data_IF_929249315126
#
_entry.id   IF_929249315126
#
_cell.length_a   1.000
_cell.length_b   1.000
_cell.length_c   1.000
_cell.angle_alpha   90.00
_cell.angle_beta   90.00
_cell.angle_gamma   90.00
#
_symmetry.space_group_name_H-M   'P 1'
#
loop_
_entity.id
_entity.type
_entity.pdbx_description
1 polymer ?
#
# COMPACT_ATOMS: atom_id res chain seq x y z
N UNK A 1 -10.19 -2.67 -9.89
CA UNK A 1 -9.48 -2.50 -8.50
C UNK A 1 -10.71 -2.95 -7.44
N UNK A 2 -11.34 -1.99 -7.19
CA UNK A 2 -12.22 -2.12 -6.02
C UNK A 2 -12.68 -3.60 -5.93
N UNK A 3 -14.16 -3.34 -7.52
CA UNK A 3 -14.73 -5.25 -7.65
C UNK A 3 -13.81 -6.23 -7.35
N UNK A 4 -12.54 -6.20 -7.82
CA UNK A 4 -11.77 -7.60 -7.54
C UNK A 4 -11.11 -7.18 -6.04
N UNK A 5 -10.61 -6.75 -5.65
CA UNK A 5 -10.18 -6.95 -4.31
C UNK A 5 -11.38 -7.07 -3.12
N UNK A 6 -12.48 -6.79 -3.49
CA UNK A 6 -13.97 -7.51 -2.84
C UNK A 6 -14.14 -8.95 -3.08
N UNK A 7 -13.66 -9.39 -4.60
CA UNK A 7 -14.21 -10.40 -4.66
C UNK A 7 -13.08 -11.95 -3.88
N UNK A 8 -11.69 -10.78 -4.20
CA UNK A 8 -10.56 -12.23 -3.85
C UNK A 8 -10.50 -11.52 -2.45
N UNK A 9 -10.11 -12.25 -1.57
CA UNK A 9 -9.89 -12.33 0.21
C UNK A 9 -8.43 -11.55 0.24
N UNK A 10 -7.62 -12.13 -1.24
CA UNK A 10 -6.33 -11.58 -1.34
C UNK A 10 -5.57 -11.26 -2.73
N UNK A 11 -5.14 -9.94 -3.06
CA UNK A 11 -5.10 -9.58 -4.16
C UNK A 11 -3.24 -8.74 -4.03
N UNK A 12 -3.23 -8.56 -5.38
CA UNK A 12 -1.52 -7.67 -5.36
C UNK A 12 -2.64 -6.70 -6.67
N UNK A 13 -2.78 -5.37 -6.55
CA UNK A 13 -3.13 -4.47 -7.66
C UNK A 13 -1.92 -4.18 -7.71
N UNK A 14 -1.76 -3.93 -9.38
CA UNK A 14 -1.03 -3.04 -10.39
C UNK A 14 -1.67 -1.44 -10.65
N UNK A 15 -1.15 -0.77 -9.95
CA UNK A 15 -1.96 0.72 -10.64
C UNK A 15 -0.62 2.10 -10.44
N UNK A 16 -0.92 2.32 -11.23
CA UNK A 16 0.33 3.57 -11.84
C UNK A 16 0.10 4.51 -10.90
N UNK A 17 1.07 5.72 -10.47
CA UNK A 17 0.67 6.79 -9.82
C UNK A 17 -0.10 7.77 -10.84
N UNK A 18 -0.76 8.46 -9.89
CA UNK A 18 -1.72 9.26 -10.28
C UNK A 18 -2.99 8.51 -11.04
N UNK A 19 -3.41 7.20 -10.54
CA UNK A 19 -4.70 6.21 -11.03
C UNK A 19 -5.46 5.94 -9.84
N UNK A 20 -5.42 6.92 -8.74
CA UNK A 20 -6.64 7.18 -7.61
C UNK A 20 -5.61 6.32 -6.39
N UNK A 21 -4.82 5.52 -6.41
CA UNK A 21 -4.60 4.38 -5.35
C UNK A 21 -4.94 4.86 -4.22
N UNK A 22 -4.77 5.97 -3.01
CA UNK A 22 -5.09 6.21 -2.58
C UNK A 22 -7.18 6.36 -1.95
N UNK A 23 -7.92 6.64 -3.05
CA UNK A 23 -8.84 6.93 -3.27
C UNK A 23 -9.36 5.23 -3.11
N UNK A 24 -8.93 4.04 -4.01
CA UNK A 24 -9.36 2.96 -3.90
C UNK A 24 -8.95 2.39 -2.48
N UNK A 25 -7.66 2.93 -1.53
CA UNK A 25 -7.65 2.22 -0.34
C UNK A 25 -9.09 2.87 0.47
N UNK A 26 -8.95 3.78 0.48
CA UNK A 26 -10.31 4.62 1.02
C UNK A 26 -11.31 3.86 1.22
N UNK A 27 -11.70 3.57 -0.41
CA UNK A 27 -12.91 2.50 -0.09
C UNK A 27 -12.98 1.74 0.61
N UNK A 28 -11.48 0.64 -0.23
CA UNK A 28 -11.79 -0.90 0.56
C UNK A 28 -11.88 -0.74 1.96
N UNK A 29 -10.99 0.35 2.77
CA UNK A 29 -11.08 0.68 4.02
C UNK A 29 -12.49 1.08 5.07
N UNK A 30 -13.10 1.63 3.85
CA UNK A 30 -14.85 1.76 4.32
C UNK A 30 -15.10 1.01 4.51
N UNK A 31 -15.49 -0.22 3.23
CA UNK A 31 -15.93 -1.24 3.21
C UNK A 31 -16.18 -2.77 4.27
N UNK A 32 -14.22 -2.42 4.57
CA UNK A 32 -13.88 -3.39 5.56
C UNK A 32 -14.28 -2.97 6.80
N UNK A 33 -14.27 -1.97 7.26
CA UNK A 33 -14.69 -1.38 8.60
C UNK A 33 -16.09 -1.54 9.01
N UNK A 34 -17.34 -1.15 7.80
CA UNK A 34 -18.06 -1.97 7.91
C UNK A 34 -18.62 -3.76 7.86
N UNK A 35 -17.58 -3.96 7.50
CA UNK A 35 -17.61 -5.47 7.53
C UNK A 35 -17.26 -6.05 8.65
N UNK A 36 -15.51 -5.81 9.08
CA UNK A 36 -15.56 -6.49 10.33
C UNK A 36 -15.22 -5.83 11.76
N UNK A 37 -16.68 -5.43 12.08
CA UNK A 37 -17.42 -4.84 13.04
C UNK A 37 -16.14 -4.77 14.19
N UNK A 38 -15.67 -6.44 14.77
CA UNK A 38 -14.77 -6.25 15.69
C UNK A 38 -13.22 -6.59 15.63
N UNK A 39 -12.36 -5.99 14.23
CA UNK A 39 -11.44 -5.79 13.88
C UNK A 39 -10.86 -4.94 13.81
N UNK A 40 -9.46 -4.82 13.18
CA UNK A 40 -9.10 -3.22 13.26
C UNK A 40 -8.24 -3.64 11.65
N UNK A 41 -8.33 -2.36 11.14
CA UNK A 41 -7.80 -2.86 9.41
C UNK A 41 -6.31 -1.99 9.71
N UNK A 42 -5.29 -2.72 9.18
CA UNK A 42 -3.94 -2.32 9.40
C UNK A 42 -3.33 -1.58 7.76
N UNK A 43 -2.94 -0.54 7.76
CA UNK A 43 -2.48 0.15 6.44
C UNK A 43 -0.90 0.55 6.79
N UNK A 44 -0.48 -0.27 5.96
CA UNK A 44 1.41 -0.08 6.04
C UNK A 44 1.85 0.49 4.45
N UNK A 45 2.42 1.91 4.72
CA UNK A 45 3.29 2.29 3.86
C UNK A 45 4.72 2.45 4.35
N UNK A 46 5.46 2.94 3.61
CA UNK A 46 7.11 2.61 3.48
C UNK A 46 7.59 4.08 4.27
N UNK A 47 6.84 4.97 4.26
CA UNK A 47 7.60 6.22 5.04
C UNK A 47 6.72 6.90 5.71
N UNK A 48 6.64 7.81 6.64
CA UNK A 48 6.10 8.60 7.96
C UNK A 48 5.70 9.79 7.12
N UNK A 49 6.28 10.17 5.50
CA UNK A 49 5.50 11.17 4.80
C UNK A 49 4.16 10.80 4.13
N UNK A 50 3.93 9.47 3.71
CA UNK A 50 2.80 8.68 3.10
C UNK A 50 1.94 8.39 4.52
N UNK A 51 2.36 8.40 5.58
CA UNK A 51 1.23 8.16 6.99
C UNK A 51 0.76 9.30 7.16
N UNK A 52 1.51 10.38 6.48
CA UNK A 52 0.87 11.76 6.77
C UNK A 52 -0.02 11.80 5.76
N UNK A 53 0.28 11.67 4.53
CA UNK A 53 -0.34 12.00 3.43
C UNK A 53 -1.59 11.26 3.30
N UNK A 54 -1.51 9.80 3.48
CA UNK A 54 -2.99 8.73 3.99
C UNK A 54 -3.98 9.09 4.79
N UNK A 55 -3.42 9.61 5.98
CA UNK A 55 -4.25 10.40 6.77
C UNK A 55 -5.15 11.23 6.58
N UNK A 56 -4.08 12.91 5.80
CA UNK A 56 -4.85 13.88 5.35
C UNK A 56 -5.80 13.11 4.08
N UNK A 57 -5.21 12.37 3.44
CA UNK A 57 -6.47 12.10 2.03
C UNK A 57 -7.72 11.77 2.57
N UNK A 58 -7.38 10.65 3.42
CA UNK A 58 -8.81 10.26 4.45
C UNK A 58 -9.75 11.07 5.00
N UNK A 59 -9.16 12.00 5.32
CA UNK A 59 -9.97 13.83 6.11
C UNK A 59 -10.73 13.96 4.90
N UNK A 60 -9.81 14.51 3.95
CA UNK A 60 -10.50 14.91 2.78
C UNK A 60 -11.08 14.13 1.57
N UNK A 61 -11.25 13.08 1.67
CA UNK A 61 -11.99 12.38 1.36
C UNK A 61 -13.56 11.74 2.61
N UNK A 62 -13.39 12.83 3.55
CA UNK A 62 -14.80 13.25 4.52
C UNK A 62 -14.87 12.41 5.25
N UNK A 63 -14.00 11.66 5.98
CA UNK A 63 -13.83 10.70 7.31
C UNK A 63 -13.17 11.28 8.24
N UNK A 64 -13.77 11.02 9.60
CA UNK A 64 -13.62 11.66 10.97
C UNK A 64 -12.07 10.87 11.33
N UNK A 65 -11.75 12.12 12.06
CA UNK A 65 -10.30 11.53 12.60
C UNK A 65 -9.88 10.56 13.76
N UNK A 66 -11.61 10.40 14.51
CA UNK A 66 -11.68 9.65 15.61
C UNK A 66 -11.86 8.35 14.73
N UNK A 67 -11.50 7.99 13.47
CA UNK A 67 -11.21 6.58 13.07
C UNK A 67 -10.01 6.06 12.66
N UNK A 68 -9.27 6.95 12.46
CA UNK A 68 -8.04 6.49 12.14
C UNK A 68 -6.77 7.21 13.15
N UNK A 69 -5.49 6.39 13.61
CA UNK A 69 -4.21 6.55 13.68
C UNK A 69 -3.37 6.47 13.29
N UNK A 70 -2.75 7.05 13.44
CA UNK A 70 -1.24 7.22 12.79
C UNK A 70 0.08 6.54 13.83
N UNK A 71 0.46 5.58 13.36
CA UNK A 71 1.89 4.96 13.97
C UNK A 71 3.02 5.14 13.24
N UNK A 72 4.17 5.97 13.76
CA UNK A 72 5.50 6.13 13.59
C UNK A 72 6.50 6.52 14.52
N UNK A 73 7.48 7.03 14.57
CA UNK A 73 8.31 7.37 15.42
C UNK A 73 7.91 8.50 16.50
N UNK A 74 7.41 8.52 17.49
CA UNK A 74 6.68 9.19 18.85
C UNK A 74 5.08 9.00 19.23
N UNK A 75 4.50 8.47 18.00
CA UNK A 75 3.12 7.83 18.16
C UNK A 75 2.89 6.65 19.45
N UNK A 76 1.84 6.84 20.10
CA UNK A 76 1.57 5.60 20.16
C UNK A 76 0.90 4.33 20.11
N UNK A 77 1.37 3.14 19.98
CA UNK A 77 1.09 1.91 19.28
C UNK A 77 -0.11 1.20 19.58
N UNK A 78 -0.83 2.04 20.85
CA UNK A 78 -2.02 1.14 21.14
C UNK A 78 -3.12 2.22 20.80
N UNK A 79 -4.40 2.05 19.83
CA UNK A 79 -5.35 2.77 19.98
C UNK A 79 -7.02 1.55 19.74
N UNK A 80 -7.94 1.97 19.84
CA UNK A 80 -9.11 1.70 19.81
C UNK A 80 -9.96 2.19 18.46
N UNK A 81 -9.13 3.06 17.36
CA UNK A 81 -9.51 3.33 16.51
C UNK A 81 -9.36 2.19 15.80
N UNK A 82 -10.46 2.05 14.91
CA UNK A 82 -10.47 0.79 14.09
C UNK A 82 -9.39 0.84 12.45
N UNK A 83 -9.00 1.66 12.09
CA UNK A 83 -8.16 1.90 10.79
C UNK A 83 -6.84 2.19 11.78
N UNK A 84 -5.61 1.88 11.73
CA UNK A 84 -4.43 2.27 11.99
C UNK A 84 -3.52 2.56 10.31
N UNK A 85 -3.10 3.53 10.17
CA UNK A 85 -1.71 3.97 9.70
C UNK A 85 -0.55 3.90 10.05
N UNK A 86 0.73 2.79 9.38
CA UNK A 86 1.67 3.38 9.79
C UNK A 86 2.88 2.93 9.14
N UNK A 87 4.45 2.93 9.63
CA UNK A 87 5.49 2.35 8.60
C UNK A 87 5.30 1.06 8.80
N UNK A 88 5.93 0.17 8.20
CA UNK A 88 6.45 -1.10 8.27
C UNK A 88 7.34 -1.14 9.55
N UNK A 89 8.52 -0.57 9.70
CA UNK A 89 9.37 -0.09 10.43
C UNK A 89 8.83 -0.07 12.03
N UNK A 90 8.05 0.46 12.04
CA UNK A 90 7.06 0.72 13.64
C UNK A 90 6.54 -0.91 14.27
N UNK A 91 6.63 -1.26 12.95
CA UNK A 91 5.78 -2.67 13.68
C UNK A 91 6.21 -4.01 13.25
N UNK A 92 7.42 -4.11 12.58
CA UNK A 92 7.89 -5.66 12.05
C UNK A 92 8.33 -6.32 13.69
N UNK A 93 8.72 -5.42 14.58
CA UNK A 93 9.27 -5.99 15.79
C UNK A 93 8.18 -6.34 16.82
N UNK A 94 7.32 -5.68 16.60
CA UNK A 94 5.99 -6.07 18.15
C UNK A 94 5.57 -7.40 17.94
N UNK A 95 5.28 -7.79 18.92
CA UNK A 95 4.93 -9.35 19.49
C UNK A 95 3.21 -9.63 18.74
N UNK A 96 3.82 -10.81 18.31
CA UNK A 96 2.31 -11.83 17.40
C UNK A 96 0.81 -11.32 18.27
N UNK A 97 0.73 -11.28 19.02
CA UNK A 97 -0.36 -10.42 20.04
C UNK A 97 -0.63 -9.23 19.56
N UNK A 98 0.30 -8.61 19.23
CA UNK A 98 -0.59 -7.14 18.66
C UNK A 98 -1.12 -7.02 17.46
N UNK A 99 -0.81 -8.16 16.64
CA UNK A 99 -1.65 -8.39 15.32
C UNK A 99 -3.09 -8.86 15.27
N UNK A 100 -3.36 -9.77 16.68
CA UNK A 100 -4.43 -10.25 16.52
C UNK A 100 -5.76 -10.08 16.75
N UNK A 101 -5.77 -7.95 16.53
CA UNK A 101 -7.26 -7.43 16.08
C UNK A 101 -7.02 -6.96 15.08
N UNK A 102 -6.38 -7.14 13.73
CA UNK A 102 -6.24 -6.87 12.52
C UNK A 102 -6.94 -7.86 12.08
N UNK A 103 -7.67 -7.82 11.14
CA UNK A 103 -8.82 -8.58 10.06
C UNK A 103 -8.44 -7.93 8.98
N UNK A 104 -8.03 -6.90 8.48
CA UNK A 104 -7.75 -6.79 7.15
C UNK A 104 -6.10 -5.92 7.15
N UNK A 105 -5.15 -6.27 6.10
CA UNK A 105 -4.24 -5.58 5.73
C UNK A 105 -4.10 -5.15 4.64
N UNK A 106 -3.64 -3.89 4.47
CA UNK A 106 -3.60 -2.99 2.88
C UNK A 106 -2.21 -2.41 2.77
N UNK A 107 -1.18 -2.92 1.81
CA UNK A 107 0.33 -1.91 1.88
C UNK A 107 -0.15 -1.54 0.72
N UNK A 108 0.24 0.09 0.96
CA UNK A 108 0.71 1.06 -0.33
C UNK A 108 2.24 1.09 -0.76
N UNK A 109 2.41 1.13 -1.90
CA UNK A 109 3.88 0.74 -2.74
C UNK A 109 4.82 -0.22 -1.75
N UNK A 110 3.53 -1.55 -2.15
CA UNK A 110 4.08 -2.72 -1.58
C UNK A 110 5.74 -3.08 -2.21
N UNK A 111 6.15 -2.27 -3.25
CA UNK A 111 7.48 -2.98 -4.09
C UNK A 111 8.50 -2.05 -3.49
N UNK A 112 8.30 -1.04 -2.44
CA UNK A 112 9.29 -1.06 -1.37
C UNK A 112 9.26 -1.63 -0.09
N UNK A 113 8.80 -2.27 0.20
CA UNK A 113 8.78 -3.32 1.13
C UNK A 113 10.05 -3.73 1.60
N UNK A 114 10.62 -4.35 2.19
CA UNK A 114 12.08 -5.32 2.55
C UNK A 114 10.73 -6.40 2.81
N UNK A 115 11.21 -7.39 2.10
CA UNK A 115 10.73 -8.54 1.79
C UNK A 115 10.72 -9.84 2.94
N UNK A 116 11.85 -9.85 3.70
CA UNK A 116 12.33 -9.90 5.13
C UNK A 116 11.04 -9.27 6.50
N UNK A 117 10.92 -8.09 6.02
CA UNK A 117 9.80 -7.14 7.59
C UNK A 117 8.77 -7.50 7.02
N UNK A 118 8.44 -7.29 5.83
CA UNK A 118 6.92 -8.05 5.42
C UNK A 118 6.86 -9.01 5.74
N UNK A 119 7.50 -9.71 5.76
CA UNK A 119 7.11 -11.28 5.77
C UNK A 119 6.60 -11.89 6.90
N UNK A 120 7.59 -11.01 8.04
CA UNK A 120 7.57 -11.23 9.47
C UNK A 120 6.10 -10.26 9.82
N UNK A 121 5.87 -9.31 9.75
CA UNK A 121 4.27 -8.82 9.92
C UNK A 121 3.28 -9.84 9.37
N UNK A 122 3.08 -9.97 7.81
CA UNK A 122 2.12 -10.56 7.26
C UNK A 122 2.14 -12.28 7.91
N UNK A 123 2.88 -12.76 8.65
CA UNK A 123 2.52 -14.21 8.92
C UNK A 123 2.18 -14.18 10.82
N UNK A 124 2.55 -13.11 11.48
CA UNK A 124 2.06 -12.36 12.61
C UNK A 124 0.32 -12.11 12.48
N UNK A 125 -0.04 -11.53 11.01
CA UNK A 125 -1.35 -11.76 10.82
C UNK A 125 -2.25 -12.85 10.47
N UNK A 126 -2.24 -13.69 11.93
CA UNK A 126 -2.98 -15.28 11.60
C UNK A 126 -4.72 -14.54 11.63
N UNK A 127 -5.47 -14.20 11.82
CA UNK A 127 -6.19 -13.93 12.02
C UNK A 127 -6.90 -12.70 10.83
N UNK A 128 -5.90 -12.26 10.04
CA UNK A 128 -5.87 -11.49 9.24
C UNK A 128 -6.19 -12.12 7.88
N UNK A 129 -7.68 -12.07 7.51
CA UNK A 129 -8.63 -12.92 6.25
C UNK A 129 -8.37 -11.76 4.76
N UNK A 130 -8.15 -10.54 4.67
CA UNK A 130 -8.04 -10.06 3.82
C UNK A 130 -6.62 -9.40 3.82
N UNK A 131 -6.44 -9.26 2.71
CA UNK A 131 -5.21 -8.81 2.18
C UNK A 131 -4.86 -8.33 1.13
N UNK A 132 -4.27 -6.74 0.55
CA UNK A 132 -4.56 -6.15 -0.32
C UNK A 132 -2.52 -5.44 -0.29
N UNK A 133 -2.27 -5.66 -1.54
CA UNK A 133 -0.74 -4.92 -2.11
C UNK A 133 -1.39 -3.88 -3.32
N UNK A 134 -0.72 -2.68 -2.87
CA UNK A 134 -1.11 -1.63 -3.96
C UNK A 134 0.60 -1.28 -4.29
N UNK A 135 0.97 -1.58 -5.91
CA UNK A 135 2.07 -0.62 -6.34
C UNK A 135 1.75 -0.20 -7.42
N UNK A 136 2.77 0.99 -7.73
CA UNK A 136 2.80 1.58 -8.97
C UNK A 136 3.52 0.42 -10.22
N UNK A 137 4.62 -0.22 -9.58
CA UNK A 137 5.63 -0.89 -10.59
C UNK A 137 5.68 -3.18 -10.18
N UNK A 138 6.15 -3.59 -10.18
CA UNK A 138 6.51 -4.60 -10.06
C UNK A 138 8.42 -5.00 -10.16
N UNK A 139 8.97 -3.59 -11.20
CA UNK A 139 10.36 -4.01 -11.53
C UNK A 139 11.14 -4.21 -10.91
N UNK A 140 11.16 -5.49 -10.03
CA UNK A 140 11.95 -5.72 -8.34
C UNK A 140 12.68 -7.29 -9.51
N UNK A 141 13.15 -7.71 -8.62
CA UNK A 141 13.37 -9.26 -8.73
C UNK A 141 12.52 -10.03 -8.85
N UNK A 142 12.86 -10.96 -9.71
CA UNK A 142 11.53 -12.10 -9.85
C UNK A 142 11.12 -13.07 -8.60
N UNK A 143 12.04 -12.86 -8.00
CA UNK A 143 12.14 -13.25 -6.09
C UNK A 143 11.09 -12.59 -5.42
N UNK A 144 11.30 -11.12 -5.03
CA UNK A 144 10.60 -10.46 -4.89
C UNK A 144 9.97 -10.25 -5.23
N UNK A 145 8.72 -9.88 -6.36
CA UNK A 145 7.74 -10.66 -6.73
C UNK A 145 6.92 -11.90 -6.48
N UNK A 146 7.54 -12.72 -6.46
CA UNK A 146 6.68 -14.01 -6.15
C UNK A 146 6.57 -13.91 -4.30
N UNK A 147 7.36 -13.60 -3.35
CA UNK A 147 7.27 -13.07 -2.16
C UNK A 147 6.24 -12.10 -2.17
N UNK A 148 5.79 -10.89 -3.01
CA UNK A 148 4.96 -10.50 -2.91
C UNK A 148 3.07 -11.14 -3.40
N UNK A 149 3.65 -11.88 -4.34
CA UNK A 149 2.22 -12.42 -4.84
C UNK A 149 1.53 -13.59 -3.33
N UNK A 150 3.07 -13.98 -2.89
CA UNK A 150 2.76 -15.16 -1.94
C UNK A 150 2.29 -14.92 -0.30
N UNK A 151 2.75 -13.33 0.34
CA UNK A 151 1.79 -12.56 0.79
C UNK A 151 0.42 -12.11 0.60
N UNK A 152 0.14 -11.26 -0.84
CA UNK A 152 -0.77 -10.51 -0.86
C UNK A 152 -2.03 -11.48 -1.76
N UNK A 153 -1.31 -12.49 -2.83
CA UNK A 153 -2.31 -12.82 -3.30
C UNK A 153 -1.99 -12.72 -5.14
N UNK A 154 -2.93 -13.31 -5.92
CA UNK A 154 -2.69 -12.97 -6.94
C UNK A 154 -2.48 -11.89 -7.95
N UNK A 155 -1.80 -11.43 -9.06
CA UNK A 155 -0.85 -9.87 -9.41
C UNK A 155 -2.49 -9.43 -10.32
N UNK A 156 -3.21 -8.19 -10.12
CA UNK A 156 -4.23 -7.83 -10.99
C UNK A 156 -3.55 -6.41 -11.80
N UNK A 157 -3.56 -6.04 -13.12
CA UNK A 157 -3.49 -4.94 -13.48
C UNK A 157 -4.82 -4.48 -13.84
N UNK A 158 -4.75 -3.48 -13.27
CA UNK A 158 -6.06 -2.48 -13.67
C UNK A 158 -6.35 -1.68 -14.32
N UNK A 159 -5.30 -0.73 -14.85
CA UNK A 159 -5.10 0.20 -15.70
C UNK A 159 -3.42 0.51 -15.77
N UNK A 160 -3.22 0.77 -17.20
CA UNK A 160 -1.90 1.23 -17.69
C UNK A 160 -1.74 2.46 -17.47
N UNK A 161 -0.44 2.89 -17.64
CA UNK A 161 -0.03 4.59 -17.72
C UNK A 161 -0.07 5.42 -19.11
N UNK A 162 -0.24 4.35 -20.38
CA UNK A 162 -0.74 4.41 -21.74
C UNK A 162 -2.00 4.61 -21.28
N UNK A 163 -3.09 4.21 -20.65
CA UNK A 163 -4.67 3.75 -20.95
C UNK A 163 -4.82 5.51 -20.21
N UNK A 164 -4.33 5.85 -18.85
CA UNK A 164 -4.48 6.89 -18.16
C UNK A 164 -3.91 8.11 -19.24
N UNK A 165 -3.08 8.33 -19.64
CA UNK A 165 -2.81 8.89 -21.15
C UNK A 165 -3.73 9.36 -22.18
N UNK A 166 -4.29 8.34 -22.95
CA UNK A 166 -4.95 7.81 -23.87
C UNK A 166 -6.64 8.30 -23.50
N UNK A 167 -6.56 8.30 -22.46
CA UNK A 167 -7.61 9.11 -21.60
C UNK A 167 -7.82 10.17 -21.25
N UNK A 168 -6.97 11.07 -21.40
CA UNK A 168 -6.60 12.73 -20.78
C UNK A 168 -6.68 12.63 -19.49
N UNK A 169 -6.20 11.68 -18.41
CA UNK A 169 -6.46 11.56 -17.17
C UNK A 169 -5.05 12.24 -16.85
N UNK A 170 -3.75 11.91 -17.17
CA UNK A 170 -2.47 11.94 -17.34
C UNK A 170 -2.30 12.62 -18.27
N UNK A 171 -1.41 13.84 -18.00
CA UNK A 171 -0.60 14.78 -19.03
C UNK A 171 -0.04 13.85 -20.03
N UNK A 172 0.75 14.26 -21.04
CA UNK A 172 1.50 13.49 -21.93
C UNK A 172 2.71 13.97 -21.35
N UNK A 173 4.04 12.85 -21.82
CA UNK A 173 5.39 13.05 -21.11
C UNK A 173 6.05 12.75 -22.60
N UNK A 174 6.77 14.04 -22.78
CA UNK A 174 7.69 13.56 -23.51
C UNK A 174 9.40 13.29 -22.81
N UNK A 175 10.02 12.40 -22.94
CA UNK A 175 11.40 12.73 -22.40
C UNK A 175 12.10 12.83 -23.95
N UNK A 176 13.25 13.86 -23.57
CA UNK A 176 13.96 14.13 -24.88
C UNK A 176 15.64 13.60 -23.89
N UNK A 177 16.19 12.68 -24.63
CA UNK A 177 17.52 12.05 -24.28
C UNK A 177 18.52 12.93 -24.89
N UNK A 178 19.29 13.86 -24.14
CA UNK A 178 20.60 14.87 -25.30
C UNK A 178 21.86 13.53 -24.41
N UNK A 179 22.36 13.06 -25.13
CA UNK A 179 23.63 12.21 -25.12
C UNK A 179 25.05 13.01 -25.15
N UNK A 180 25.48 13.63 -24.63
CA UNK A 180 27.36 14.25 -24.68
C UNK A 180 28.19 13.54 -24.85
N UNK A 181 28.61 13.39 -25.88
CA UNK A 181 29.91 12.48 -26.29
C UNK A 181 31.15 13.55 -26.12
N UNK A 182 31.72 12.97 -25.36
CA UNK A 182 33.15 13.39 -25.30
C UNK A 182 34.21 12.55 -25.79
N UNK A 183 35.17 13.69 -26.66
CA UNK A 183 36.37 12.92 -27.04
C UNK A 183 36.97 12.29 -26.42
N UNK A 184 37.74 11.17 -26.55
CA UNK A 184 38.59 10.11 -25.56
C UNK A 184 40.01 10.22 -25.38
N UNK A 185 40.48 12.09 -26.36
CA UNK A 185 41.91 12.13 -25.90
C UNK A 185 41.77 13.56 -24.87
N UNK A 186 40.86 13.25 -23.72
CA UNK A 186 40.53 14.42 -22.90
C UNK A 186 40.55 14.14 -21.51
N UNK A 187 41.16 12.32 -21.66
CA UNK A 187 41.16 11.90 -20.09
C UNK A 187 42.38 11.82 -19.45
#
# INVERSE_FOLDING_TARGET
AILHSLRKHRSLIISPTASGKSLIIYALVRYYNLLLKDKKILILVPTTSLVEQMYSDFIDYGWSDKYVHRIYSGHERTTDKPVVVSTWQSLYKLPKKYFEDFGCIIGDEAHLFKARSLTNILTKLENCKYRHGFTGTLDGTQTHRLILEGLFGSVEKVVSTKDLIDTNTLAKLTVKCIVLKHPQEEC
#
